data_IF_177425895204
#
_entry.id   IF_177425895204
#
_cell.length_a   1.000
_cell.length_b   1.000
_cell.length_c   1.000
_cell.angle_alpha   90.00
_cell.angle_beta   90.00
_cell.angle_gamma   90.00
#
_symmetry.space_group_name_H-M   'P 1'
#
loop_
_entity.id
_entity.type
_entity.pdbx_description
1 polymer ?
#
# COMPACT_ATOMS: atom_id res chain seq x y z
N UNK A 1 -33.04 -10.24 3.32
CA UNK A 1 -32.20 -9.26 4.20
C UNK A 1 -32.95 -8.73 5.33
N UNK A 2 -33.09 -9.35 6.48
CA UNK A 2 -33.69 -9.15 7.62
C UNK A 2 -33.83 -7.33 8.03
N UNK A 3 -34.51 -6.45 8.00
CA UNK A 3 -34.70 -5.10 8.63
C UNK A 3 -34.70 -4.96 10.02
N UNK A 4 -34.27 -6.21 10.82
CA UNK A 4 -33.93 -6.02 12.47
C UNK A 4 -32.28 -5.84 12.59
N UNK A 5 -31.44 -6.45 11.57
CA UNK A 5 -29.95 -6.30 11.37
C UNK A 5 -29.83 -5.01 11.45
N UNK A 6 -30.07 -3.78 11.24
CA UNK A 6 -30.10 -2.20 11.27
C UNK A 6 -29.94 -1.39 12.61
N UNK A 7 -31.24 -2.16 13.58
CA UNK A 7 -31.38 -1.32 14.45
C UNK A 7 -30.17 -1.78 15.85
N UNK A 8 -29.66 -3.11 15.16
CA UNK A 8 -28.34 -3.53 16.85
C UNK A 8 -26.99 -2.77 16.23
N UNK A 9 -27.07 -2.29 14.73
CA UNK A 9 -25.83 -1.90 14.94
C UNK A 9 -25.43 0.15 15.15
N UNK A 10 -26.54 0.01 15.63
CA UNK A 10 -26.76 1.47 16.03
C UNK A 10 -26.80 1.42 17.29
N UNK A 11 -26.67 0.99 18.50
CA UNK A 11 -26.73 0.86 19.36
C UNK A 11 -25.55 0.33 20.06
N UNK A 12 -24.21 0.38 19.83
CA UNK A 12 -23.13 -0.21 19.94
C UNK A 12 -22.15 0.85 19.62
N UNK A 13 -22.09 2.16 19.70
CA UNK A 13 -21.44 3.24 19.72
C UNK A 13 -21.37 4.11 21.05
N UNK A 14 -20.64 3.56 21.94
CA UNK A 14 -20.29 3.44 23.43
C UNK A 14 -19.22 3.46 23.66
N UNK A 15 -18.41 4.06 22.32
CA UNK A 15 -17.06 3.66 22.40
C UNK A 15 -15.67 4.88 23.19
N UNK A 16 -16.01 5.29 23.73
CA UNK A 16 -15.50 6.74 24.58
C UNK A 16 -14.47 6.09 25.62
N UNK A 17 -14.80 4.76 25.70
CA UNK A 17 -14.23 4.18 27.18
C UNK A 17 -13.65 3.05 27.03
N UNK A 18 -13.09 2.69 26.08
CA UNK A 18 -12.53 1.47 25.76
C UNK A 18 -10.80 2.27 25.43
N UNK A 19 -10.88 3.16 25.22
CA UNK A 19 -9.10 3.89 25.26
C UNK A 19 -8.43 4.05 26.26
N UNK A 20 -9.30 3.77 27.32
CA UNK A 20 -8.39 4.17 28.93
C UNK A 20 -8.44 2.16 29.37
N UNK A 21 -7.90 1.53 28.94
CA UNK A 21 -7.01 0.26 29.83
C UNK A 21 -5.81 0.38 28.93
N UNK A 22 -4.96 0.61 30.07
CA UNK A 22 -3.89 0.79 29.81
C UNK A 22 -2.53 -1.07 30.23
N UNK A 23 -3.42 -1.52 30.11
CA UNK A 23 -3.05 -3.10 30.50
C UNK A 23 -3.33 -4.29 29.06
N UNK A 24 -3.95 -3.03 27.93
CA UNK A 24 -3.85 -4.34 26.67
C UNK A 24 -2.75 -4.89 26.54
N UNK A 25 -2.61 -6.30 26.72
CA UNK A 25 -1.03 -6.93 26.33
C UNK A 25 -0.74 -6.72 24.69
N UNK A 26 -1.70 -6.48 23.65
CA UNK A 26 -1.31 -6.56 22.64
C UNK A 26 -0.24 -4.85 22.50
N UNK A 27 -1.43 -4.07 22.68
CA UNK A 27 -0.39 -2.41 22.86
C UNK A 27 0.95 -2.65 23.49
N UNK A 28 0.77 -3.39 24.66
CA UNK A 28 2.38 -3.43 25.23
C UNK A 28 3.19 -3.87 24.90
N UNK A 29 3.05 -5.25 23.95
CA UNK A 29 3.66 -6.04 23.30
C UNK A 29 4.49 -5.31 21.87
N UNK A 30 3.96 -4.48 20.98
CA UNK A 30 4.06 -3.38 20.01
C UNK A 30 4.78 -2.37 20.61
N UNK A 31 4.42 -1.43 21.63
CA UNK A 31 5.52 -0.82 22.39
C UNK A 31 7.06 -1.31 23.00
N UNK A 32 6.55 -3.06 23.60
CA UNK A 32 7.94 -3.60 23.92
C UNK A 32 8.87 -3.59 22.72
N UNK A 33 8.85 -3.95 21.50
CA UNK A 33 9.45 -4.44 20.14
C UNK A 33 9.91 -3.14 19.91
N UNK A 34 9.00 -2.02 20.45
CA UNK A 34 9.77 -0.78 19.85
C UNK A 34 10.50 -0.23 21.41
N UNK A 35 10.08 -0.43 22.18
CA UNK A 35 11.14 -0.17 23.07
C UNK A 35 12.72 -0.44 23.75
N UNK A 36 13.30 -1.34 22.89
CA UNK A 36 14.70 -1.51 22.89
C UNK A 36 14.88 -1.55 21.76
N UNK A 37 14.48 -0.46 20.85
CA UNK A 37 15.33 -0.42 20.00
C UNK A 37 16.35 1.45 20.76
N UNK A 38 17.90 1.13 20.76
CA UNK A 38 18.69 2.33 21.66
C UNK A 38 18.68 3.40 21.46
N UNK A 39 17.55 4.07 21.91
CA UNK A 39 17.44 5.65 21.69
C UNK A 39 18.37 6.47 21.36
N UNK A 40 19.38 5.99 22.59
CA UNK A 40 20.92 6.82 22.05
C UNK A 40 22.00 6.40 20.66
N UNK A 41 21.63 5.55 20.01
CA UNK A 41 22.40 5.20 18.27
C UNK A 41 21.68 6.03 17.30
N UNK A 42 20.61 5.90 17.31
CA UNK A 42 19.74 6.86 16.05
C UNK A 42 19.02 7.75 16.69
N UNK A 43 19.65 8.47 16.22
CA UNK A 43 19.02 10.50 16.74
C UNK A 43 17.05 10.42 15.96
N UNK A 44 16.14 9.88 16.74
CA UNK A 44 15.08 9.90 16.34
C UNK A 44 14.80 11.58 17.12
N UNK A 45 14.39 12.16 16.66
CA UNK A 45 13.75 12.90 17.32
C UNK A 45 12.16 12.81 18.15
N UNK A 46 12.38 13.57 19.06
CA UNK A 46 10.75 12.76 19.99
C UNK A 46 9.58 13.40 19.22
N UNK A 47 9.31 12.41 18.19
CA UNK A 47 8.09 12.85 17.00
C UNK A 47 7.38 11.52 17.52
N UNK A 48 6.23 11.36 18.15
CA UNK A 48 4.83 10.43 17.40
C UNK A 48 4.76 10.21 16.30
N UNK A 49 4.83 8.50 16.14
CA UNK A 49 4.41 7.67 15.52
C UNK A 49 3.38 8.65 14.57
N UNK A 50 3.56 9.07 13.14
CA UNK A 50 2.64 9.34 12.25
C UNK A 50 0.86 8.61 12.61
N UNK A 51 -0.21 9.27 13.18
CA UNK A 51 -1.57 8.70 13.51
C UNK A 51 -1.92 7.72 12.81
N UNK A 52 -1.36 8.02 11.28
CA UNK A 52 -2.02 7.32 10.09
C UNK A 52 -1.51 5.96 10.44
N UNK A 53 -0.18 5.21 11.01
CA UNK A 53 0.03 3.83 11.40
C UNK A 53 -0.29 3.00 12.17
N UNK A 54 -1.56 3.72 13.14
CA UNK A 54 -2.65 3.38 13.84
C UNK A 54 -3.96 3.53 13.45
N UNK A 55 -3.82 3.07 12.07
CA UNK A 55 -5.02 2.96 11.37
C UNK A 55 -5.72 1.69 11.27
N UNK A 56 -4.94 0.62 11.58
CA UNK A 56 -5.56 -0.45 11.62
C UNK A 56 -6.03 -0.51 12.68
N UNK A 57 -5.93 0.82 14.06
CA UNK A 57 -6.50 0.84 15.15
C UNK A 57 -7.62 1.59 15.13
N UNK A 58 -7.86 2.59 14.05
CA UNK A 58 -9.25 3.41 14.06
C UNK A 58 -10.32 2.93 14.04
N UNK A 59 -11.08 2.57 14.81
CA UNK A 59 -12.04 2.05 15.51
C UNK A 59 -13.74 1.86 14.72
N UNK A 60 -12.99 2.69 12.91
CA UNK A 60 -14.10 3.24 11.98
C UNK A 60 -14.47 2.37 11.06
N UNK A 61 -12.84 1.62 11.04
CA UNK A 61 -12.62 0.83 9.92
C UNK A 61 -13.11 -1.18 10.56
N UNK A 62 -14.15 -1.84 9.63
CA UNK A 62 -14.96 -2.72 9.94
C UNK A 62 -14.63 -3.50 8.70
N UNK A 63 -13.88 -4.56 8.77
CA UNK A 63 -13.35 -5.54 7.64
C UNK A 63 -13.48 -6.91 8.37
N UNK A 64 -14.13 -7.90 7.08
CA UNK A 64 -13.50 -9.22 7.81
C UNK A 64 -12.71 -9.98 8.66
N UNK A 65 -12.74 -10.19 9.60
CA UNK A 65 -12.23 -10.99 10.99
C UNK A 65 -10.95 -11.56 9.64
N UNK A 66 -10.67 -12.24 8.90
CA UNK A 66 -10.02 -13.06 8.54
C UNK A 66 -8.94 -11.69 7.17
N UNK A 67 -9.60 -10.90 6.95
CA UNK A 67 -8.68 -10.24 5.97
C UNK A 67 -8.45 -9.06 7.08
N UNK A 68 -8.83 -8.48 8.32
CA UNK A 68 -7.98 -7.99 9.40
C UNK A 68 -6.75 -8.63 9.91
N UNK A 69 -6.60 -9.79 10.21
CA UNK A 69 -5.38 -10.67 10.70
C UNK A 69 -4.47 -10.60 9.79
N UNK A 70 -5.03 -11.20 8.85
CA UNK A 70 -4.06 -11.04 7.03
C UNK A 70 -3.08 -9.88 6.77
N UNK A 71 -3.55 -8.74 7.10
CA UNK A 71 -3.41 -7.43 7.11
C UNK A 71 -2.55 -6.94 8.80
N UNK A 72 -3.23 -7.00 9.58
CA UNK A 72 -1.77 -7.45 10.69
C UNK A 72 -0.89 -7.88 10.85
N UNK A 73 -1.02 -9.29 9.95
CA UNK A 73 0.11 -10.18 9.93
C UNK A 73 1.24 -9.16 8.79
N UNK A 74 0.95 -9.02 7.63
CA UNK A 74 1.48 -7.74 6.60
C UNK A 74 2.06 -6.86 7.64
N UNK A 75 1.19 -5.64 8.17
CA UNK A 75 1.50 -5.14 8.52
C UNK A 75 3.15 -4.78 9.87
N UNK A 76 2.90 -6.57 10.47
CA UNK A 76 3.98 -6.39 11.49
C UNK A 76 5.15 -6.71 11.07
N UNK A 77 4.85 -7.53 9.67
CA UNK A 77 6.00 -7.88 9.12
C UNK A 77 6.87 -6.74 8.45
N UNK A 78 5.80 -5.65 8.18
CA UNK A 78 6.75 -4.32 7.17
C UNK A 78 7.06 -3.67 8.61
N UNK A 79 6.51 -3.72 9.51
CA UNK A 79 7.53 -3.06 10.45
C UNK A 79 8.88 -3.41 11.31
N UNK A 80 8.45 -5.10 11.69
CA UNK A 80 9.40 -5.95 12.21
C UNK A 80 10.32 -6.11 11.24
N UNK A 81 10.42 -6.32 9.88
CA UNK A 81 11.47 -7.32 9.48
C UNK A 81 11.97 -6.12 8.03
N UNK A 82 10.72 -5.67 7.42
CA UNK A 82 11.08 -5.02 5.91
C UNK A 82 11.86 -3.49 6.26
N UNK A 83 11.21 -2.89 7.21
CA UNK A 83 11.53 -1.53 7.98
C UNK A 83 13.47 -1.55 8.37
N UNK A 84 13.47 -2.46 9.66
CA UNK A 84 15.29 -2.47 9.76
C UNK A 84 15.89 -2.95 8.68
N UNK A 85 14.96 -3.65 7.55
CA UNK A 85 16.21 -4.02 6.56
C UNK A 85 16.54 -3.31 5.19
N UNK A 86 15.40 -2.27 5.26
CA UNK A 86 15.81 -1.24 4.32
C UNK A 86 16.18 -0.15 4.54
N UNK A 87 16.51 -0.11 5.96
CA UNK A 87 17.77 1.06 6.15
C UNK A 87 18.89 0.23 7.08
N UNK A 88 18.88 -0.46 6.55
CA UNK A 88 20.31 -1.27 6.48
C UNK A 88 21.03 -1.55 5.47
N UNK A 89 20.31 -1.15 4.28
CA UNK A 89 20.80 -0.75 2.71
C UNK A 89 21.38 0.83 2.69
N UNK A 90 22.08 1.39 3.19
CA UNK A 90 22.49 2.53 3.64
C UNK A 90 22.94 2.99 1.52
N UNK A 91 22.13 3.93 1.80
CA UNK A 91 22.53 5.12 0.76
C UNK A 91 23.13 6.02 1.56
N UNK A 92 24.26 6.56 1.33
CA UNK A 92 25.18 7.26 1.92
C UNK A 92 24.35 8.71 1.40
N UNK A 93 22.90 9.10 0.58
CA UNK A 93 22.88 10.24 0.21
C UNK A 93 21.61 10.36 0.08
N UNK A 94 20.63 9.53 0.85
CA UNK A 94 19.10 9.48 0.66
C UNK A 94 18.90 10.30 2.09
N UNK A 95 18.34 11.18 2.37
CA UNK A 95 17.80 11.63 3.75
C UNK A 95 16.26 11.00 4.05
N UNK A 96 16.36 10.39 5.26
CA UNK A 96 15.04 9.51 5.59
C UNK A 96 13.80 10.30 5.69
N UNK A 97 13.35 10.04 4.61
CA UNK A 97 12.02 10.57 3.69
C UNK A 97 11.23 9.90 3.52
N UNK A 98 10.93 9.07 4.22
CA UNK A 98 9.82 7.48 4.47
C UNK A 98 8.62 7.98 4.20
N UNK A 99 8.81 9.15 4.79
CA UNK A 99 7.12 9.26 4.90
C UNK A 99 6.78 10.97 4.58
N UNK A 100 7.69 11.57 4.21
CA UNK A 100 7.31 13.06 3.90
C UNK A 100 7.04 12.75 2.36
N UNK A 101 5.88 12.43 1.54
CA UNK A 101 4.98 13.11 0.42
C UNK A 101 5.78 12.95 -0.75
N UNK A 102 6.86 12.87 -0.86
CA UNK A 102 7.44 13.29 -2.09
C UNK A 102 7.95 11.82 -3.05
N UNK A 103 8.36 11.87 -4.03
CA UNK A 103 8.86 10.69 -5.15
C UNK A 103 10.18 10.38 -5.29
N UNK A 104 9.55 9.19 -3.83
CA UNK A 104 10.67 8.20 -2.58
C UNK A 104 10.77 8.00 -1.39
N UNK A 105 9.05 8.19 -1.29
CA UNK A 105 9.41 7.98 0.13
C UNK A 105 8.76 6.52 -0.18
N UNK A 106 8.56 5.77 1.24
CA UNK A 106 8.38 4.15 1.17
C UNK A 106 7.07 3.71 1.28
N UNK A 107 6.27 3.18 0.06
CA UNK A 107 4.90 3.12 -0.31
C UNK A 107 4.31 2.37 0.63
N UNK A 108 5.34 1.32 1.40
CA UNK A 108 4.38 -0.21 2.61
C UNK A 108 3.31 0.95 3.09
N UNK A 109 3.27 1.58 4.13
CA UNK A 109 2.27 2.15 5.03
C UNK A 109 0.69 2.71 3.89
N UNK A 110 0.91 3.54 2.63
CA UNK A 110 0.02 4.08 2.51
C UNK A 110 -0.57 2.62 1.64
N UNK A 111 -0.19 1.81 1.16
CA UNK A 111 -0.66 0.23 0.14
C UNK A 111 -2.28 -0.27 0.76
N UNK A 112 -1.66 -0.64 2.67
CA UNK A 112 -3.19 -0.67 3.06
C UNK A 112 -3.80 0.39 3.25
N UNK A 113 -3.55 1.44 3.56
CA UNK A 113 -4.87 2.90 3.84
C UNK A 113 -5.66 3.16 3.15
N UNK A 114 -5.45 3.53 2.15
CA UNK A 114 -6.48 3.69 0.82
C UNK A 114 -7.53 2.20 1.09
N UNK A 115 -7.03 1.55 0.53
CA UNK A 115 -7.79 0.21 0.12
C UNK A 115 -8.21 -0.16 1.50
N UNK A 116 -8.21 -0.19 2.36
CA UNK A 116 -9.00 -0.36 3.41
C UNK A 116 -9.98 0.34 3.82
N UNK A 117 -9.96 1.74 3.47
CA UNK A 117 -11.31 2.28 3.60
C UNK A 117 -12.15 2.02 2.52
N UNK A 118 -11.66 1.83 1.24
CA UNK A 118 -12.49 1.64 0.38
C UNK A 118 -13.29 0.27 0.96
N UNK A 119 -12.26 -0.70 0.80
CA UNK A 119 -13.09 -2.15 1.62
C UNK A 119 -14.11 -2.31 2.82
N UNK A 120 -13.46 -1.36 4.06
CA UNK A 120 -14.48 -1.32 4.70
C UNK A 120 -16.08 -0.92 4.52
N UNK A 121 -15.74 0.52 3.57
CA UNK A 121 -16.95 0.90 2.93
C UNK A 121 -17.70 0.05 2.44
N UNK A 122 -17.28 -0.90 1.61
CA UNK A 122 -17.72 -2.36 0.69
C UNK A 122 -18.41 -3.34 1.64
N UNK A 123 -17.75 -3.22 2.87
CA UNK A 123 -18.09 -4.29 3.39
C UNK A 123 -19.15 -3.98 4.40
N UNK A 124 -19.48 -2.78 4.70
CA UNK A 124 -20.59 -2.20 5.19
C UNK A 124 -21.43 -2.29 4.45
N UNK A 125 -21.16 -1.78 3.49
CA UNK A 125 -22.74 -1.80 2.08
C UNK A 125 -22.94 -3.60 1.74
N UNK A 126 -22.44 -4.15 2.45
CA UNK A 126 -22.87 -5.83 1.92
C UNK A 126 -22.11 -6.12 0.53
N UNK A 127 -21.48 -5.39 0.00
CA UNK A 127 -21.21 -5.29 -1.21
C UNK A 127 -18.87 -5.75 -1.37
N UNK A 128 -18.97 -6.60 -0.60
CA UNK A 128 -17.27 -6.95 -0.45
C UNK A 128 -17.51 -8.41 -0.45
N UNK A 129 -17.18 -8.72 -1.26
CA UNK A 129 -17.90 -10.63 -1.12
C UNK A 129 -16.19 -11.12 -0.84
N UNK A 130 -16.68 -12.64 -0.78
CA UNK A 130 -15.64 -13.93 0.18
C UNK A 130 -14.63 -13.91 -0.99
N UNK A 131 -15.14 -14.06 -2.69
CA UNK A 131 -14.17 -14.03 -3.49
C UNK A 131 -12.85 -12.84 -3.29
N UNK A 132 -13.55 -11.68 -3.39
CA UNK A 132 -12.19 -10.40 -3.14
C UNK A 132 -11.69 -10.45 -1.88
N UNK A 133 -12.08 -10.85 -0.92
CA UNK A 133 -11.27 -10.92 0.31
C UNK A 133 -10.29 -11.84 0.39
N UNK A 134 -10.35 -13.01 -0.05
CA UNK A 134 -9.43 -14.43 -0.27
C UNK A 134 -8.22 -13.76 -1.42
N UNK A 135 -8.84 -13.43 -2.42
CA UNK A 135 -7.68 -12.74 -3.48
C UNK A 135 -6.89 -11.29 -2.87
N UNK A 136 -7.25 -10.66 -1.98
CA UNK A 136 -6.52 -9.35 -0.93
C UNK A 136 -5.96 -10.13 -0.21
N UNK A 137 -6.26 -11.02 0.47
CA UNK A 137 -5.61 -12.15 1.36
C UNK A 137 -4.31 -12.80 0.54
N UNK A 138 -4.47 -13.11 -0.55
CA UNK A 138 -3.66 -14.15 -1.32
C UNK A 138 -2.38 -12.77 -1.94
N UNK A 139 -2.78 -12.21 -2.51
CA UNK A 139 -1.68 -10.86 -2.36
C UNK A 139 -0.87 -10.31 -1.30
N UNK A 140 -1.50 -9.99 -0.24
CA UNK A 140 -0.84 -9.69 0.85
C UNK A 140 0.27 -10.61 1.50
N UNK A 141 -0.24 -12.05 1.62
CA UNK A 141 0.69 -13.05 1.74
C UNK A 141 1.68 -13.47 0.53
N UNK A 142 1.32 -13.05 -0.61
CA UNK A 142 2.41 -13.18 -1.76
C UNK A 142 3.65 -11.65 -1.26
N UNK A 143 2.85 -10.48 -1.24
CA UNK A 143 3.91 -9.75 -1.04
C UNK A 143 5.13 -10.08 0.12
N UNK A 144 4.49 -10.34 1.60
CA UNK A 144 5.24 -10.87 2.57
C UNK A 144 6.65 -11.55 1.76
N UNK A 145 5.98 -13.03 1.14
CA UNK A 145 6.84 -13.86 0.48
C UNK A 145 7.81 -13.28 -0.44
N UNK A 146 7.53 -12.52 -0.84
CA UNK A 146 8.27 -11.81 -2.22
C UNK A 146 9.37 -10.89 -1.23
N UNK A 147 8.78 -10.16 -0.64
CA UNK A 147 9.42 -9.26 0.19
C UNK A 147 10.74 -10.05 1.04
N UNK A 148 10.47 -11.07 2.02
CA UNK A 148 11.39 -12.50 2.10
C UNK A 148 12.14 -12.97 1.33
N UNK A 149 11.64 -13.02 0.26
CA UNK A 149 12.79 -13.99 -0.97
C UNK A 149 14.00 -12.53 -1.03
N UNK A 150 13.32 -11.14 -1.13
CA UNK A 150 14.37 -10.14 -1.64
C UNK A 150 15.52 -9.93 -0.20
N UNK A 151 14.79 -10.04 0.26
CA UNK A 151 15.74 -9.98 1.90
C UNK A 151 16.33 -10.94 2.12
N UNK A 152 16.22 -12.16 1.52
CA UNK A 152 16.96 -13.54 2.08
C UNK A 152 18.19 -13.48 1.03
N UNK A 153 18.11 -12.52 -0.44
CA UNK A 153 19.06 -12.54 -1.49
C UNK A 153 19.90 -11.02 -0.89
N UNK A 154 20.02 -10.40 0.01
CA UNK A 154 20.25 -9.12 0.11
C UNK A 154 20.03 -8.23 -1.06
N UNK A 155 18.58 -8.07 -1.72
CA UNK A 155 18.33 -7.10 -2.93
C UNK A 155 17.71 -6.13 -2.54
N UNK A 156 17.51 -5.07 -3.23
CA UNK A 156 17.75 -3.37 -3.60
C UNK A 156 16.87 -2.86 -3.06
N UNK A 157 16.71 -1.76 -2.54
CA UNK A 157 15.77 -0.71 -2.47
C UNK A 157 14.88 -0.86 -3.19
N UNK A 158 14.89 -0.70 -4.57
CA UNK A 158 14.06 -0.75 -5.35
C UNK A 158 13.28 -1.97 -5.81
N UNK A 159 14.43 -2.84 -5.34
CA UNK A 159 13.12 -4.29 -5.29
C UNK A 159 12.06 -4.63 -4.12
N UNK A 160 12.08 -3.86 -3.48
CA UNK A 160 11.40 -3.39 -2.07
C UNK A 160 10.09 -3.03 -2.48
N UNK A 161 10.98 -1.36 -3.29
CA UNK A 161 9.68 -0.65 -3.64
C UNK A 161 8.88 -0.87 -4.80
N UNK A 162 9.47 -1.85 -5.71
CA UNK A 162 8.35 -2.15 -6.61
C UNK A 162 7.64 -3.63 -6.57
N UNK A 163 8.19 -4.28 -5.70
CA UNK A 163 7.47 -4.96 -5.13
C UNK A 163 5.73 -5.22 -4.15
N UNK A 164 5.83 -3.87 -3.31
CA UNK A 164 5.12 -2.92 -2.76
C UNK A 164 4.28 -2.35 -4.18
N UNK A 165 4.94 -1.45 -4.98
CA UNK A 165 3.80 -0.78 -5.76
C UNK A 165 3.11 -1.65 -6.61
N UNK A 166 3.67 -2.96 -7.22
CA UNK A 166 2.79 -3.94 -7.74
C UNK A 166 1.83 -4.39 -6.83
N UNK A 167 1.93 -4.62 -6.04
CA UNK A 167 0.97 -5.43 -4.99
C UNK A 167 0.06 -4.11 -4.64
N UNK A 168 0.12 -2.89 -4.46
CA UNK A 168 -0.83 -1.82 -4.61
C UNK A 168 -1.34 -1.55 -5.63
N UNK A 169 -0.60 -1.11 -6.42
CA UNK A 169 -0.94 -1.28 -8.35
C UNK A 169 -2.37 -1.89 -8.53
N UNK A 170 -1.93 -3.12 -8.21
CA UNK A 170 -3.27 -4.59 -7.97
C UNK A 170 -4.36 -4.51 -7.48
N UNK A 171 -4.08 -3.63 -5.96
CA UNK A 171 -5.43 -3.45 -5.32
C UNK A 171 -5.76 -2.81 -5.50
N UNK A 172 -5.13 -1.23 -6.07
CA UNK A 172 -5.93 -0.38 -6.41
C UNK A 172 -6.98 -0.61 -7.61
N UNK A 173 -5.86 -0.93 -9.17
CA UNK A 173 -6.63 -0.79 -9.99
C UNK A 173 -7.19 -2.30 -10.82
N UNK A 174 -6.86 -2.87 -10.16
CA UNK A 174 -7.88 -4.40 -10.18
C UNK A 174 -8.54 -4.64 -9.04
N UNK A 175 -8.76 -4.89 -8.12
CA UNK A 175 -9.94 -5.30 -7.05
C UNK A 175 -10.61 -4.22 -6.30
N UNK A 176 -9.77 -2.97 -5.86
CA UNK A 176 -10.76 -1.86 -5.82
C UNK A 176 -11.31 -1.22 -7.49
N UNK A 177 -10.94 -1.79 -7.94
CA UNK A 177 -11.47 -0.64 -9.35
C UNK A 177 -13.21 -1.18 -9.50
N UNK A 178 -13.90 -0.20 -9.92
CA UNK A 178 -15.34 -0.31 -9.96
C UNK A 178 -15.94 -1.29 -11.04
N UNK A 179 -15.04 -1.59 -12.10
CA UNK A 179 -15.37 -2.47 -12.96
C UNK A 179 -15.04 -4.14 -12.30
N UNK A 180 -14.25 -4.53 -11.23
CA UNK A 180 -14.20 -5.78 -11.11
C UNK A 180 -15.00 -6.42 -10.19
N UNK A 181 -16.12 -6.75 -10.76
CA UNK A 181 -17.77 -6.91 -9.98
C UNK A 181 -17.58 -8.52 -10.82
N UNK A 182 -17.06 -9.17 -11.28
CA UNK A 182 -17.48 -10.28 -11.88
C UNK A 182 -17.00 -11.32 -10.34
N UNK A 183 -17.95 -12.17 -10.55
CA UNK A 183 -17.89 -13.07 -9.31
C UNK A 183 -17.27 -14.51 -10.13
N UNK A 184 -17.40 -14.52 -11.29
CA UNK A 184 -17.22 -15.96 -11.71
C UNK A 184 -15.56 -15.48 -12.56
N UNK A 185 -14.98 -14.37 -12.40
CA UNK A 185 -13.47 -13.83 -12.57
C UNK A 185 -12.93 -14.41 -11.31
N UNK A 186 -13.59 -13.45 -9.90
CA UNK A 186 -12.77 -14.49 -8.96
C UNK A 186 -13.00 -15.58 -8.42
N UNK A 187 -13.54 -17.09 -8.29
CA UNK A 187 -13.80 -17.75 -8.89
C UNK A 187 -12.84 -18.48 -9.47
N UNK A 188 -12.48 -17.90 -11.01
CA UNK A 188 -11.32 -18.24 -11.88
C UNK A 188 -10.05 -18.59 -11.03
N UNK A 189 -9.91 -16.86 -11.06
CA UNK A 189 -8.63 -16.47 -10.26
C UNK A 189 -8.23 -17.43 -8.59
N UNK A 190 -9.00 -17.51 -7.86
CA UNK A 190 -8.78 -18.50 -6.97
C UNK A 190 -8.42 -19.61 -6.92
N UNK A 191 -8.87 -20.16 -8.42
CA UNK A 191 -9.19 -21.93 -9.05
C UNK A 191 -7.65 -21.76 -8.95
N UNK A 192 -6.79 -21.02 -10.20
CA UNK A 192 -5.37 -20.86 -10.77
C UNK A 192 -4.91 -20.22 -9.13
N UNK A 193 -5.17 -19.89 -7.83
CA UNK A 193 -4.11 -19.94 -7.24
C UNK A 193 -3.83 -20.89 -6.45
N UNK A 194 -5.12 -21.59 -6.32
CA UNK A 194 -5.01 -23.18 -5.58
C UNK A 194 -4.42 -23.99 -6.75
N UNK A 195 -3.96 -24.30 -7.75
CA UNK A 195 -3.45 -25.05 -8.71
C UNK A 195 -2.06 -25.53 -8.11
N UNK A 196 -1.39 -27.01 -7.97
CA UNK A 196 -0.24 -27.12 -7.72
C UNK A 196 0.37 -26.54 -9.60
N UNK A 197 1.88 -26.41 -8.98
CA UNK A 197 2.86 -26.13 -10.50
C UNK A 197 2.59 -24.72 -11.50
N UNK A 198 2.12 -23.61 -9.82
CA UNK A 198 2.39 -22.19 -11.73
C UNK A 198 3.38 -22.35 -12.28
N UNK A 199 3.41 -22.10 -13.87
CA UNK A 199 4.24 -22.10 -14.74
C UNK A 199 5.04 -20.98 -14.64
N UNK A 200 5.76 -20.58 -13.79
CA UNK A 200 6.53 -19.81 -13.45
C UNK A 200 7.34 -19.02 -14.40
N UNK A 201 7.49 -20.16 -15.77
CA UNK A 201 8.33 -19.01 -17.25
C UNK A 201 7.31 -18.52 -17.91
N UNK A 202 5.70 -18.82 -17.56
CA UNK A 202 4.99 -18.19 -18.01
C UNK A 202 4.81 -16.70 -17.82
N UNK A 203 4.95 -17.04 -16.02
CA UNK A 203 4.73 -15.08 -15.10
C UNK A 203 5.98 -14.56 -15.41
N UNK A 204 7.39 -15.03 -15.92
CA UNK A 204 8.17 -14.69 -16.12
C UNK A 204 8.38 -13.80 -17.52
N UNK A 205 7.36 -14.73 -18.45
CA UNK A 205 7.37 -14.05 -19.38
C UNK A 205 6.32 -12.68 -19.83
N UNK A 206 5.52 -12.86 -19.12
CA UNK A 206 4.60 -11.62 -18.81
C UNK A 206 4.80 -10.49 -18.12
N UNK A 207 5.96 -10.70 -17.12
CA UNK A 207 6.62 -9.91 -16.24
C UNK A 207 7.45 -8.75 -17.17
N UNK A 208 8.39 -10.05 -18.48
CA UNK A 208 9.49 -9.03 -19.28
C UNK A 208 8.68 -8.28 -20.37
N UNK A 209 7.29 -8.94 -20.76
CA UNK A 209 6.92 -8.15 -21.81
C UNK A 209 5.78 -7.10 -21.08
N UNK A 210 5.35 -7.26 -19.53
CA UNK A 210 4.55 -5.57 -19.24
C UNK A 210 6.04 -4.56 -18.88
N UNK A 211 7.62 -5.07 -18.63
CA UNK A 211 8.41 -4.31 -18.23
C UNK A 211 8.83 -3.75 -19.82
N UNK A 212 8.81 -4.25 -21.02
CA UNK A 212 9.01 -3.46 -22.10
C UNK A 212 8.19 -2.99 -22.51
N UNK A 213 6.84 -3.25 -22.51
CA UNK A 213 5.85 -2.64 -22.72
C UNK A 213 6.04 -0.73 -21.53
N UNK A 214 6.24 -1.16 -20.87
CA UNK A 214 6.22 0.18 -19.78
C UNK A 214 6.93 1.37 -20.01
N UNK A 215 8.33 0.70 -20.33
CA UNK A 215 9.71 1.69 -21.19
C UNK A 215 8.99 2.27 -22.07
N UNK A 216 8.16 1.41 -23.71
CA UNK A 216 8.00 1.99 -24.69
C UNK A 216 6.91 3.32 -24.03
N UNK A 217 5.97 3.09 -23.25
CA UNK A 217 5.03 3.94 -23.05
C UNK A 217 5.56 5.26 -21.98
N UNK A 218 6.48 5.13 -21.48
CA UNK A 218 7.49 5.84 -20.70
C UNK A 218 8.20 7.04 -21.55
N UNK A 219 8.90 6.44 -22.29
CA UNK A 219 9.56 6.99 -23.42
C UNK A 219 8.46 7.86 -24.40
N UNK A 220 7.69 7.06 -24.56
CA UNK A 220 6.63 8.22 -25.34
C UNK A 220 6.08 9.51 -24.57
N UNK A 221 5.55 9.18 -23.38
CA UNK A 221 5.30 10.35 -22.64
C UNK A 221 6.12 11.20 -22.23
N UNK A 222 7.30 10.58 -22.36
CA UNK A 222 8.37 11.68 -22.28
C UNK A 222 8.86 12.18 -23.03
N UNK A 223 8.94 11.77 -24.63
CA UNK A 223 9.21 12.48 -25.72
C UNK A 223 8.51 13.20 -26.55
N UNK A 224 6.79 13.03 -26.47
CA UNK A 224 5.80 13.17 -27.33
C UNK A 224 4.91 13.65 -27.01
N UNK A 225 4.13 13.92 -25.66
CA UNK A 225 3.46 14.94 -24.81
C UNK A 225 3.82 15.90 -24.20
N UNK A 226 4.56 15.62 -22.63
CA UNK A 226 5.42 16.11 -21.85
C UNK A 226 6.41 17.41 -22.94
N UNK A 227 7.28 16.64 -23.62
CA UNK A 227 8.28 17.50 -24.19
C UNK A 227 7.32 18.99 -25.25
N UNK A 228 6.33 18.50 -25.60
CA UNK A 228 5.32 19.41 -26.31
C UNK A 228 4.90 20.82 -25.38
N UNK A 229 4.30 19.84 -24.01
CA UNK A 229 3.56 20.57 -22.99
C UNK A 229 4.55 22.04 -22.24
N UNK A 230 5.62 20.69 -21.90
CA UNK A 230 6.66 22.02 -21.62
C UNK A 230 7.21 22.99 -21.79
N UNK A 231 7.37 22.65 -23.17
CA UNK A 231 7.82 24.03 -24.17
C UNK A 231 6.73 25.16 -24.13
N UNK A 232 5.25 24.81 -24.29
CA UNK A 232 4.12 25.58 -24.35
C UNK A 232 4.12 26.43 -22.91
N UNK A 233 4.13 25.73 -21.63
CA UNK A 233 4.63 25.97 -20.39
C UNK A 233 5.46 26.82 -20.18
N UNK A 234 6.59 26.93 -20.91
CA UNK A 234 7.58 27.85 -20.35
C UNK A 234 7.30 29.18 -20.80
N UNK A 235 6.88 29.17 -22.16
CA UNK A 235 5.54 30.49 -22.99
C UNK A 235 4.44 30.97 -21.72
N UNK A 236 4.37 30.22 -20.83
CA UNK A 236 3.28 30.79 -19.87
C UNK A 236 3.76 31.34 -19.28
N UNK A 237 5.10 31.22 -18.43
CA UNK A 237 5.79 31.52 -17.36
C UNK A 237 5.89 33.13 -17.26
N UNK A 238 6.38 33.62 -18.41
CA UNK A 238 6.18 34.97 -18.70
C UNK A 238 5.22 35.81 -19.07
N UNK A 239 3.55 35.03 -18.97
CA UNK A 239 2.63 35.30 -19.07
C UNK A 239 1.76 35.67 -17.57
N UNK A 240 2.10 35.07 -16.99
CA UNK A 240 1.27 35.01 -15.72
C UNK A 240 2.80 34.37 -14.41
N UNK A 241 3.42 35.18 -13.92
CA UNK A 241 3.80 35.15 -12.41
C UNK A 241 3.25 34.83 -11.63
N UNK A 242 3.03 33.63 -11.14
CA UNK A 242 1.84 32.94 -9.93
C UNK A 242 2.78 32.80 -8.67
N UNK A 243 3.02 33.11 -7.90
CA UNK A 243 3.62 32.86 -6.51
C UNK A 243 3.74 31.85 -5.86
N UNK A 244 3.23 30.58 -6.76
CA UNK A 244 3.05 29.28 -6.34
C UNK A 244 4.13 28.32 -7.03
N UNK A 245 5.02 27.88 -6.23
CA UNK A 245 6.38 27.00 -7.00
C UNK A 245 5.96 25.50 -6.96
N UNK A 246 5.55 25.51 -8.46
CA UNK A 246 5.78 24.14 -9.31
C UNK A 246 6.31 23.13 -9.60
N UNK A 247 6.87 23.11 -8.13
CA UNK A 247 7.97 21.95 -8.18
C UNK A 247 6.91 20.41 -7.76
N UNK A 248 5.97 20.61 -7.98
CA UNK A 248 5.23 19.07 -8.20
C UNK A 248 4.79 18.78 -9.97
N UNK A 249 5.82 19.18 -10.58
CA UNK A 249 5.74 17.81 -11.34
C UNK A 249 6.08 16.57 -11.64
N UNK A 250 6.02 15.79 -10.28
CA UNK A 250 6.47 14.68 -10.16
C UNK A 250 5.14 13.86 -9.64
N UNK A 251 4.14 14.75 -9.20
CA UNK A 251 2.67 14.37 -8.72
C UNK A 251 1.95 13.66 -10.10
N UNK A 252 2.08 14.78 -11.22
CA UNK A 252 1.44 14.12 -12.46
C UNK A 252 1.55 13.44 -13.03
N UNK A 253 3.35 12.75 -13.21
CA UNK A 253 3.77 12.28 -13.95
C UNK A 253 3.35 10.88 -13.43
N UNK A 254 3.17 10.41 -12.54
CA UNK A 254 2.41 8.85 -11.47
C UNK A 254 0.91 8.82 -11.91
N UNK A 255 0.29 9.91 -12.13
CA UNK A 255 -1.75 9.60 -11.92
C UNK A 255 -1.94 9.24 -13.52
N UNK A 256 -0.39 9.21 -14.73
CA UNK A 256 -1.02 9.23 -15.81
C UNK A 256 -0.26 7.81 -16.53
N UNK A 257 0.77 7.62 -15.50
CA UNK A 257 1.60 6.49 -15.74
C UNK A 257 1.33 5.12 -15.18
N UNK A 258 0.27 5.42 -14.54
CA UNK A 258 -0.67 4.10 -13.87
C UNK A 258 -1.78 3.81 -15.10
N UNK A 259 -1.74 4.08 -16.35
CA UNK A 259 -2.60 3.21 -17.49
C UNK A 259 -1.81 2.70 -18.56
#
# INVERSE_FOLDING_TARGET
MDPNLRSDAILACDLENDFNRPNDPYLQGIFKAFGEIDESNIGFPEKRFPKNMLLLCDPGIICPESLHRTSELFMMFIISDVIPYYHKLKSPDTPLDLFNGHPGGFPGPFLIESTYYQLSDRYYSGLLRTGQVRIIEAVLRGTINDLTIIMKRNGTKEEIIEALEESESFLDNFVNSGNFRSERLEVFILRYLAEEGVNVDVVRGIREETAEIRKLVTKEATEGIWGKHMQETDRFKDRFPMPFDLREGAYMKRYFAGW
#
